data_IF_994865911939
#
_entry.id   IF_994865911939
#
_cell.length_a   1.000
_cell.length_b   1.000
_cell.length_c   1.000
_cell.angle_alpha   90.00
_cell.angle_beta   90.00
_cell.angle_gamma   90.00
#
_symmetry.space_group_name_H-M   'P 1'
#
loop_
_entity.id
_entity.type
_entity.pdbx_description
1 polymer ?
#
# COMPACT_ATOMS: atom_id res chain seq x y z
N UNK A 1 -15.78 16.08 -15.24
CA UNK A 1 -15.26 15.18 -14.38
C UNK A 1 -14.10 14.92 -14.16
N UNK A 2 -13.31 15.66 -12.92
CA UNK A 2 -11.85 15.19 -12.69
C UNK A 2 -11.28 14.06 -12.44
N UNK A 3 -10.91 13.90 -13.30
CA UNK A 3 -10.40 12.38 -13.27
C UNK A 3 -9.23 12.08 -12.59
N UNK A 4 -9.45 11.16 -10.88
CA UNK A 4 -8.85 10.93 -10.03
C UNK A 4 -7.54 10.53 -10.59
N UNK A 5 -6.63 11.29 -10.08
CA UNK A 5 -5.04 11.42 -9.83
C UNK A 5 -4.83 9.74 -9.24
N UNK A 6 -4.74 8.77 -9.86
CA UNK A 6 -4.93 7.53 -9.41
C UNK A 6 -3.83 6.56 -10.74
N UNK A 7 -3.06 5.24 -10.33
CA UNK A 7 -2.49 4.32 -11.04
C UNK A 7 -3.32 3.74 -12.20
N UNK A 8 -4.18 3.02 -11.00
CA UNK A 8 -5.36 1.79 -11.46
C UNK A 8 -6.51 2.32 -10.99
N UNK A 9 -7.91 1.41 -11.47
CA UNK A 9 -9.07 1.73 -11.10
C UNK A 9 -9.07 1.05 -9.37
N UNK A 10 -8.93 0.18 -9.19
CA UNK A 10 -8.73 -0.50 -7.58
C UNK A 10 -7.48 0.00 -6.76
N UNK A 11 -7.27 1.10 -7.09
CA UNK A 11 -5.98 2.53 -6.00
C UNK A 11 -6.79 3.65 -5.41
N UNK A 12 -6.10 3.79 -5.15
CA UNK A 12 -5.94 5.72 -4.76
C UNK A 12 -4.37 5.87 -3.93
N UNK A 13 -4.62 7.47 -4.16
CA UNK A 13 -3.52 8.12 -3.67
C UNK A 13 -3.58 8.82 -1.89
N UNK A 14 -2.67 7.76 -1.68
CA UNK A 14 -1.99 8.25 -0.19
C UNK A 14 -1.49 9.67 0.52
N UNK A 15 -0.57 9.91 -0.74
CA UNK A 15 0.33 11.18 -0.52
C UNK A 15 0.59 11.95 -1.67
N UNK A 16 1.39 12.62 -2.01
CA UNK A 16 2.10 12.99 -3.31
C UNK A 16 2.97 12.15 -4.25
N UNK A 17 3.50 11.33 -3.76
CA UNK A 17 3.65 10.24 -4.43
C UNK A 17 3.67 8.90 -3.86
N UNK A 18 2.98 8.57 -3.26
CA UNK A 18 2.66 7.54 -2.62
C UNK A 18 0.91 7.43 -2.93
N UNK A 19 1.16 6.07 -3.36
CA UNK A 19 -0.38 5.07 -4.17
C UNK A 19 -0.43 3.65 -3.11
N UNK A 20 -1.10 3.45 -2.93
CA UNK A 20 -2.31 1.92 -2.48
C UNK A 20 -3.05 1.53 -3.06
N UNK A 21 -3.60 0.36 -3.30
CA UNK A 21 -4.15 -0.78 -4.03
C UNK A 21 -4.47 -2.05 -3.97
N UNK A 22 -4.87 -2.77 -5.02
CA UNK A 22 -4.83 -3.85 -5.03
C UNK A 22 -3.29 -4.28 -5.49
N UNK A 23 -2.96 -5.63 -5.60
CA UNK A 23 -1.86 -6.36 -6.26
C UNK A 23 -1.76 -6.19 -7.56
N UNK A 24 -0.88 -6.15 -8.34
CA UNK A 24 -0.47 -5.86 -9.71
C UNK A 24 -0.93 -6.60 -10.72
N UNK A 25 -1.01 -8.10 -10.27
CA UNK A 25 -1.46 -9.19 -10.90
C UNK A 25 -2.93 -9.64 -10.65
N UNK A 26 -3.82 -8.90 -9.78
CA UNK A 26 -5.09 -9.25 -9.70
C UNK A 26 -5.90 -9.83 -10.51
N UNK A 27 -6.01 -8.68 -11.23
CA UNK A 27 -6.77 -8.92 -12.47
C UNK A 27 -6.34 -9.88 -13.76
N UNK A 28 -5.23 -10.29 -13.81
CA UNK A 28 -4.80 -11.59 -15.10
C UNK A 28 -5.16 -12.51 -15.86
N UNK A 29 -6.85 -12.83 -15.49
CA UNK A 29 -7.44 -12.80 -16.14
C UNK A 29 -8.43 -12.42 -16.75
N UNK A 30 -8.80 -11.20 -16.71
CA UNK A 30 -9.56 -10.30 -17.38
C UNK A 30 -8.91 -9.79 -18.85
N UNK A 31 -7.90 -9.08 -18.63
CA UNK A 31 -6.82 -8.04 -19.61
C UNK A 31 -5.46 -8.78 -20.05
N UNK A 32 -4.27 -9.37 -19.26
CA UNK A 32 -3.17 -9.95 -19.90
C UNK A 32 -2.44 -10.18 -18.63
N UNK A 33 -1.40 -11.14 -19.01
CA UNK A 33 -0.33 -12.49 -18.38
C UNK A 33 0.10 -11.60 -17.07
N UNK A 34 0.30 -10.07 -17.85
CA UNK A 34 0.91 -8.97 -16.38
C UNK A 34 0.13 -7.64 -15.98
N UNK A 35 -1.20 -8.18 -15.71
CA UNK A 35 -2.04 -7.45 -14.84
C UNK A 35 -1.97 -6.23 -15.09
N UNK A 36 -1.77 -5.50 -14.04
CA UNK A 36 -1.81 -3.93 -14.37
C UNK A 36 -0.87 -3.05 -14.22
N UNK A 37 0.65 -4.16 -14.27
CA UNK A 37 1.81 -3.61 -14.15
C UNK A 37 2.01 -2.77 -15.59
N UNK A 38 2.01 -2.89 -16.91
CA UNK A 38 1.83 -2.03 -18.02
C UNK A 38 1.36 -0.40 -17.02
N UNK A 39 0.27 -0.57 -16.36
CA UNK A 39 -0.43 1.24 -16.12
C UNK A 39 0.27 1.16 -14.78
N UNK A 40 0.66 0.88 -14.02
CA UNK A 40 1.59 0.97 -13.24
C UNK A 40 2.85 1.92 -13.36
N UNK A 41 3.65 1.66 -14.31
CA UNK A 41 4.96 1.53 -15.01
C UNK A 41 4.67 2.97 -15.67
N UNK A 42 3.84 2.95 -16.86
CA UNK A 42 3.01 3.98 -17.09
C UNK A 42 2.72 5.36 -16.66
N UNK A 43 2.79 5.32 -15.30
CA UNK A 43 1.85 6.25 -14.25
C UNK A 43 2.95 6.70 -13.45
N UNK A 44 4.45 6.04 -14.12
CA UNK A 44 5.70 6.09 -12.98
C UNK A 44 5.91 5.53 -11.49
N UNK A 45 5.28 4.63 -11.21
CA UNK A 45 5.61 3.90 -9.89
C UNK A 45 7.18 3.38 -10.44
N UNK A 46 7.60 3.60 -9.48
CA UNK A 46 9.10 3.02 -9.50
C UNK A 46 9.65 2.10 -8.23
N UNK A 47 8.68 2.06 -6.77
CA UNK A 47 9.07 1.51 -6.08
C UNK A 47 7.43 0.44 -5.75
N UNK A 48 7.49 -0.36 -5.25
CA UNK A 48 6.34 -1.80 -4.83
C UNK A 48 6.64 -2.07 -3.58
N UNK A 49 5.82 -1.77 -2.99
CA UNK A 49 5.93 -2.10 -1.16
C UNK A 49 5.18 -3.60 -1.66
N UNK A 50 5.51 -4.47 -1.24
CA UNK A 50 4.45 -5.54 -1.29
C UNK A 50 4.57 -6.20 0.24
N UNK A 51 3.02 -6.55 0.63
CA UNK A 51 2.51 -6.99 1.80
C UNK A 51 2.51 -8.54 1.69
N UNK A 52 2.16 -9.42 0.94
CA UNK A 52 1.68 -10.14 0.40
C UNK A 52 2.71 -11.65 0.72
N UNK A 53 2.44 -12.47 1.10
CA UNK A 53 3.27 -13.60 1.37
C UNK A 53 3.61 -14.44 -0.03
N UNK A 54 4.71 -15.05 -0.46
CA UNK A 54 5.18 -15.82 -1.62
C UNK A 54 4.33 -16.33 -2.31
N UNK A 55 3.52 -17.32 -1.33
CA UNK A 55 2.94 -18.73 -1.53
C UNK A 55 1.14 -17.88 -2.00
N UNK A 56 0.71 -16.62 -1.90
CA UNK A 56 -0.36 -16.40 -1.98
C UNK A 56 -1.04 -15.66 -3.18
N UNK A 57 0.08 -15.13 -4.14
CA UNK A 57 0.07 -14.30 -5.23
C UNK A 57 0.87 -14.91 -6.64
N UNK A 58 0.71 -15.06 -7.55
CA UNK A 58 2.11 -15.14 -8.36
C UNK A 58 3.01 -13.91 -8.58
N UNK A 59 4.46 -14.65 -8.31
CA UNK A 59 5.59 -13.46 -8.42
C UNK A 59 5.77 -12.74 -9.74
N UNK A 60 5.98 -11.69 -9.61
CA UNK A 60 5.37 -10.59 -10.72
C UNK A 60 6.96 -9.48 -10.86
N UNK A 61 8.15 -9.71 -9.97
CA UNK A 61 9.32 -9.04 -9.83
C UNK A 61 10.18 -9.38 -11.61
N UNK A 62 10.11 -10.27 -12.21
CA UNK A 62 10.44 -11.14 -13.78
C UNK A 62 9.84 -9.77 -14.66
N UNK A 63 8.50 -9.39 -14.46
CA UNK A 63 8.04 -8.29 -15.49
C UNK A 63 8.66 -6.69 -15.18
N UNK A 64 9.00 -6.47 -13.47
CA UNK A 64 9.57 -5.38 -13.32
C UNK A 64 10.86 -4.73 -14.11
N UNK A 65 10.68 -3.17 -14.35
CA UNK A 65 12.47 -3.00 -15.58
C UNK A 65 13.73 -3.07 -13.76
N UNK A 66 14.59 -3.62 -14.68
CA UNK A 66 15.69 -3.31 -13.60
C UNK A 66 16.05 -2.08 -12.72
N UNK A 67 15.40 -0.82 -12.67
CA UNK A 67 15.40 0.14 -12.39
C UNK A 67 14.16 0.47 -11.28
N UNK A 68 13.71 -0.71 -11.42
CA UNK A 68 11.93 -0.66 -11.01
C UNK A 68 12.29 -1.42 -9.11
N UNK A 69 11.90 -0.74 -8.03
CA UNK A 69 12.28 -1.68 -7.04
C UNK A 69 11.05 -2.51 -6.37
N UNK A 70 11.26 -3.73 -5.74
CA UNK A 70 10.48 -4.12 -5.16
C UNK A 70 10.83 -4.37 -3.53
N UNK A 71 9.85 -3.88 -2.55
CA UNK A 71 10.19 -4.41 -1.36
C UNK A 71 9.43 -5.05 -0.73
N UNK A 72 10.28 -6.28 -0.33
CA UNK A 72 9.24 -7.58 0.27
C UNK A 72 8.96 -7.27 1.71
N UNK A 73 7.56 -7.07 2.31
CA UNK A 73 7.18 -7.02 3.46
C UNK A 73 6.26 -7.86 3.77
N UNK A 74 6.34 -9.12 3.84
CA UNK A 74 4.94 -10.25 3.93
C UNK A 74 4.28 -9.79 5.46
N UNK A 75 3.00 -9.99 5.54
CA UNK A 75 2.07 -10.09 6.23
C UNK A 75 1.15 -11.16 5.86
N UNK A 76 0.82 -12.15 6.93
CA UNK A 76 -0.08 -12.86 6.88
C UNK A 76 -1.67 -12.80 6.43
N UNK A 77 -2.52 -13.09 5.27
CA UNK A 77 -3.58 -12.51 4.90
C UNK A 77 -4.61 -12.66 6.33
N UNK A 78 -5.26 -11.17 6.30
CA UNK A 78 -5.69 -11.07 7.76
C UNK A 78 -5.36 -10.66 8.73
N UNK A 79 -4.11 -10.82 8.89
CA UNK A 79 -3.38 -10.56 9.55
C UNK A 79 -2.91 -8.77 10.14
N UNK A 80 -1.88 -9.04 10.72
CA UNK A 80 -1.05 -7.29 11.21
C UNK A 80 0.61 -7.83 11.32
N UNK A 81 0.93 -6.56 10.87
CA UNK A 81 2.55 -6.94 10.88
C UNK A 81 3.70 -7.96 12.44
N UNK A 82 4.51 -8.37 12.12
CA UNK A 82 4.77 -8.98 12.92
C UNK A 82 5.44 -8.07 14.39
N UNK A 83 5.65 -6.93 14.27
CA UNK A 83 5.97 -5.99 15.45
C UNK A 83 5.52 -4.42 15.06
N UNK A 84 5.83 -3.41 15.87
CA UNK A 84 5.74 -2.15 15.62
C UNK A 84 7.11 -2.35 15.47
N UNK A 85 7.98 -2.48 15.58
CA UNK A 85 9.11 -2.22 15.44
C UNK A 85 9.30 -2.33 14.01
N UNK A 86 9.27 -3.24 13.53
CA UNK A 86 9.44 -3.87 12.61
C UNK A 86 8.87 -3.18 11.02
N UNK A 87 7.59 -2.07 11.49
CA UNK A 87 6.62 -1.35 10.73
C UNK A 87 7.87 0.49 10.44
N UNK A 88 8.16 0.55 11.95
CA UNK A 88 9.05 1.43 12.08
C UNK A 88 10.11 1.37 10.89
N UNK A 89 11.18 0.14 11.07
CA UNK A 89 12.31 -0.05 10.57
C UNK A 89 11.63 0.29 9.27
N UNK A 90 10.94 -0.61 8.39
CA UNK A 90 10.40 -0.28 7.16
C UNK A 90 10.26 1.15 6.60
N UNK A 91 9.68 1.92 7.47
CA UNK A 91 9.50 3.44 7.02
C UNK A 91 10.56 3.99 7.33
N UNK A 92 11.58 3.93 8.58
CA UNK A 92 12.99 4.58 8.27
C UNK A 92 14.05 3.83 6.90
N UNK A 93 13.54 3.12 6.71
CA UNK A 93 14.09 2.48 4.86
C UNK A 93 13.28 3.22 3.79
N UNK A 94 12.11 3.97 4.22
CA UNK A 94 10.98 3.95 3.27
C UNK A 94 11.55 5.66 2.80
N UNK A 95 12.00 6.37 4.13
CA UNK A 95 12.60 7.45 4.07
C UNK A 95 13.35 8.01 3.80
N UNK A 96 14.62 7.05 3.84
CA UNK A 96 16.13 6.82 3.42
C UNK A 96 15.80 7.05 2.00
N UNK A 97 15.68 6.20 1.30
CA UNK A 97 14.82 5.48 0.28
C UNK A 97 14.06 7.33 -0.52
N UNK A 98 13.03 7.74 0.35
CA UNK A 98 12.54 8.76 -0.76
C UNK A 98 13.14 9.96 -0.83
N UNK A 99 14.30 9.92 -0.03
CA UNK A 99 14.89 11.35 0.84
C UNK A 99 16.09 10.69 -0.68
N UNK A 100 16.92 9.91 -1.24
CA UNK A 100 17.61 9.74 -2.27
C UNK A 100 17.40 9.44 -3.37
N UNK A 101 15.82 9.38 -3.67
CA UNK A 101 14.91 9.28 -4.70
C UNK A 101 13.72 10.45 -4.69
N UNK A 102 14.15 11.56 -4.66
CA UNK A 102 12.67 12.44 -4.78
C UNK A 102 11.87 12.46 -4.96
N UNK A 103 12.03 11.84 -6.97
CA UNK A 103 11.42 11.46 -7.81
C UNK A 103 10.43 10.17 -7.44
N UNK A 104 11.16 9.54 -6.83
CA UNK A 104 10.02 7.67 -6.34
C UNK A 104 8.86 7.96 -6.57
N UNK A 105 8.00 6.86 -6.87
CA UNK A 105 6.63 7.02 -6.89
C UNK A 105 6.53 5.47 -6.02
N UNK A 106 5.66 5.61 -4.45
CA UNK A 106 5.84 4.14 -3.89
C UNK A 106 4.48 3.68 -4.43
N UNK A 107 4.05 2.50 -4.63
CA UNK A 107 3.03 1.96 -4.55
C UNK A 107 2.75 0.67 -3.52
N UNK A 108 1.86 0.77 -2.49
CA UNK A 108 1.84 -0.10 -1.56
C UNK A 108 0.29 -0.53 -1.97
N UNK A 109 0.90 -2.37 -1.70
CA UNK A 109 -0.27 -3.77 -2.08
C UNK A 109 -0.02 -4.56 -1.05
N UNK A 110 -1.35 -4.97 -1.22
CA UNK A 110 -1.40 -6.31 -0.81
C UNK A 110 -2.34 -7.32 -1.84
N UNK A 111 -3.11 -8.49 -1.71
CA UNK A 111 -3.78 -8.82 -2.46
C UNK A 111 -5.21 -8.18 -3.24
N UNK A 112 -5.91 -8.04 -1.77
CA UNK A 112 -7.12 -7.03 -2.51
C UNK A 112 -6.72 -5.12 -2.31
N UNK A 113 -5.79 -4.90 -1.83
CA UNK A 113 -5.55 -3.65 -1.45
C UNK A 113 -6.06 -2.95 -0.14
N UNK A 114 -7.13 -3.52 0.29
CA UNK A 114 -7.78 -3.34 2.19
C UNK A 114 -7.87 -3.28 3.28
N UNK A 115 -6.96 -4.48 3.74
CA UNK A 115 -6.42 -4.70 5.16
C UNK A 115 -5.52 -4.61 5.69
N UNK A 116 -4.56 -5.40 5.34
CA UNK A 116 -2.91 -5.34 4.90
C UNK A 116 -2.85 -4.08 4.89
N UNK A 117 -3.19 -3.58 3.22
CA UNK A 117 -2.47 -1.96 2.84
C UNK A 117 -3.32 -1.20 3.57
N UNK A 118 -4.55 -0.83 4.46
CA UNK A 118 -5.29 0.36 4.81
C UNK A 118 -3.99 0.07 6.16
N UNK A 119 -3.97 -1.03 7.22
CA UNK A 119 -3.29 -0.82 8.12
C UNK A 119 -1.63 -0.32 7.83
N UNK A 120 -1.27 -0.03 6.64
CA UNK A 120 0.13 -0.22 7.06
C UNK A 120 0.27 1.55 6.51
N UNK A 121 -1.01 1.52 5.31
CA UNK A 121 -1.44 3.69 4.89
C UNK A 121 -1.75 3.96 6.33
N UNK A 122 -2.41 3.77 7.36
CA UNK A 122 -2.77 4.33 8.67
C UNK A 122 -1.50 4.70 9.43
N UNK A 123 -0.99 3.34 9.56
CA UNK A 123 0.38 4.06 10.33
C UNK A 123 1.02 4.97 9.15
N UNK A 124 1.69 5.08 8.34
CA UNK A 124 2.19 6.07 7.38
C UNK A 124 1.73 6.93 7.71
N UNK A 125 0.52 7.43 7.64
CA UNK A 125 -0.04 8.87 8.63
C UNK A 125 0.13 9.33 10.06
N UNK A 126 0.24 8.47 10.54
CA UNK A 126 1.38 8.23 11.95
C UNK A 126 2.59 9.02 11.87
N UNK A 127 3.26 8.24 10.91
CA UNK A 127 4.79 8.40 11.32
C UNK A 127 5.12 9.51 10.34
N UNK A 128 4.74 9.78 9.61
CA UNK A 128 4.96 10.88 8.12
C UNK A 128 4.51 11.90 8.48
N UNK A 129 3.23 12.27 8.86
CA UNK A 129 2.49 13.23 9.13
C UNK A 129 2.11 13.70 10.47
N UNK A 130 2.54 12.95 11.44
CA UNK A 130 2.37 13.04 13.00
C UNK A 130 0.58 12.97 13.51
N UNK A 131 0.10 11.72 12.45
CA UNK A 131 -1.38 12.49 12.86
C UNK A 131 -1.68 11.44 14.23
N UNK A 132 -3.15 11.87 14.81
CA UNK A 132 -3.06 11.40 16.15
C UNK A 132 -3.67 9.50 15.59
N UNK A 133 -4.19 8.65 16.39
CA UNK A 133 -4.60 7.02 15.58
C UNK A 133 -5.62 7.85 15.37
N UNK A 134 -6.88 8.66 15.42
CA UNK A 134 -7.85 8.89 14.76
C UNK A 134 -8.20 9.40 13.47
N UNK A 135 -7.02 10.17 13.71
CA UNK A 135 -6.73 11.21 12.48
C UNK A 135 -6.51 10.50 10.83
N UNK A 136 -5.37 9.59 11.78
CA UNK A 136 -4.84 8.76 10.90
C UNK A 136 -5.65 7.76 9.57
N UNK A 137 -6.77 7.04 10.93
CA UNK A 137 -7.65 5.93 10.52
C UNK A 137 -8.95 6.94 9.51
N UNK A 138 -8.85 8.13 9.83
CA UNK A 138 -10.08 8.67 9.43
C UNK A 138 -9.37 8.72 7.96
N UNK A 139 -8.34 9.69 7.65
CA UNK A 139 -7.64 10.22 6.75
C UNK A 139 -7.35 8.62 5.88
N UNK A 140 -7.03 8.17 5.97
CA UNK A 140 -6.83 6.73 5.59
C UNK A 140 -8.33 6.05 4.73
N UNK A 141 -9.66 5.98 5.52
CA UNK A 141 -10.72 5.66 4.99
C UNK A 141 -11.37 6.75 3.74
N UNK A 142 -11.34 8.25 4.25
CA UNK A 142 -10.92 8.86 3.07
C UNK A 142 -10.50 9.30 1.53
N UNK A 143 -9.44 8.43 2.23
CA UNK A 143 -8.73 8.10 0.67
C UNK A 143 -9.02 6.95 0.00
N UNK A 144 -9.30 6.26 0.61
CA UNK A 144 -9.79 4.67 -0.07
C UNK A 144 -10.69 4.87 -0.75
N UNK A 145 -12.10 5.96 -0.25
CA UNK A 145 -13.27 5.97 -0.80
C UNK A 145 -12.68 6.29 -2.38
N UNK A 146 -11.32 6.44 -3.10
CA UNK A 146 -11.35 6.64 -4.08
C UNK A 146 -11.12 5.17 -5.05
N UNK A 147 -10.92 4.23 -4.14
CA UNK A 147 -10.93 2.92 -4.28
C UNK A 147 -12.32 2.23 -4.83
N UNK A 148 -13.16 1.66 -6.02
CA UNK A 148 -14.51 1.09 -5.91
C UNK A 148 -14.78 0.06 -5.03
N UNK A 149 -13.69 -0.41 -4.18
CA UNK A 149 -13.90 -1.87 -3.16
C UNK A 149 -14.46 -0.86 -1.93
N UNK A 150 -14.23 0.38 -1.79
CA UNK A 150 -14.88 0.67 -0.90
C UNK A 150 -16.61 0.60 -0.68
N UNK A 151 -16.99 1.03 -1.34
CA UNK A 151 -18.43 0.16 -1.04
C UNK A 151 -18.93 -0.85 -0.72
N UNK A 152 -17.65 -1.71 -0.90
CA UNK A 152 -17.97 -3.19 -0.51
C UNK A 152 -17.45 -3.45 0.86
N UNK A 153 -16.46 -3.26 1.09
CA UNK A 153 -15.14 -3.05 2.03
C UNK A 153 -14.62 -1.88 3.38
N UNK A 154 -14.87 -2.64 4.26
CA UNK A 154 -13.83 -1.82 4.91
C UNK A 154 -12.30 -1.57 5.04
N UNK A 155 -11.46 -0.67 5.31
CA UNK A 155 -10.15 -0.71 5.37
C UNK A 155 -9.57 0.20 6.73
N UNK A 156 -8.93 -0.37 7.53
CA UNK A 156 -8.47 -1.85 7.49
C UNK A 156 -9.88 -2.70 7.93
N UNK A 157 -9.62 -3.72 6.93
CA UNK A 157 -10.18 -4.97 7.15
C UNK A 157 -10.86 -5.86 8.86
N UNK A 158 -9.81 -5.84 9.31
CA UNK A 158 -10.37 -6.54 10.78
C UNK A 158 -10.07 -5.77 11.79
N UNK A 159 -10.85 -5.89 12.90
CA UNK A 159 -10.75 -5.31 14.39
C UNK A 159 -9.29 -4.99 15.09
N UNK A 160 -8.27 -6.43 14.74
CA UNK A 160 -6.65 -6.70 14.67
C UNK A 160 -5.85 -5.71 13.98
N UNK A 161 -6.32 -5.22 12.63
CA UNK A 161 -5.75 -4.39 12.03
C UNK A 161 -5.92 -3.03 12.74
N UNK A 162 -7.04 -2.73 13.40
CA UNK A 162 -7.01 -1.57 13.80
C UNK A 162 -6.84 -0.90 14.88
N UNK A 163 -6.50 -2.24 16.19
CA UNK A 163 -6.15 -2.18 16.89
C UNK A 163 -4.41 -2.40 17.05
N UNK A 164 -3.91 -2.57 15.89
CA UNK A 164 -2.24 -2.84 15.50
C UNK A 164 -2.04 -1.30 15.06
N UNK A 165 -2.77 -0.83 14.54
CA UNK A 165 -2.95 0.65 14.20
C UNK A 165 -2.73 1.55 15.69
N UNK A 166 -3.58 1.38 16.80
CA UNK A 166 -3.30 2.34 17.49
C UNK A 166 -2.58 2.01 18.85
N UNK A 167 -1.94 1.09 18.26
CA UNK A 167 -0.46 0.58 19.49
C UNK A 167 0.77 0.83 18.47
N UNK A 168 0.63 0.83 17.58
CA UNK A 168 1.73 1.56 16.92
C UNK A 168 1.78 3.67 16.95
N UNK A 169 0.37 4.11 17.30
CA UNK A 169 0.42 5.32 17.62
C UNK A 169 0.75 5.67 18.84
N UNK A 170 0.81 4.85 19.83
CA UNK A 170 0.58 4.57 21.37
C UNK A 170 2.62 4.48 21.69
N UNK A 171 3.09 4.27 20.46
CA UNK A 171 4.89 3.57 20.23
C UNK A 171 5.79 4.68 19.36
N UNK A 172 5.36 5.42 18.58
CA UNK A 172 6.03 6.41 17.74
C UNK A 172 5.86 7.59 18.45
#
# INVERSE_FOLDING_TARGET
MNKMYKPIEYSYQVSRNVFAGEHPLFDIYKSSIKGNIPALLKFGITVFLDLTQSYEVPEYASFLPSDVQRISFPIRNCDVPSSVESVMDLFRRLEQLMHEQPQAKLYIHCHGGVGRTGTIVACYYIYFEHLSFEEALDKMRRQYTQSPRSKFMNAPETKRQIEFVRRFAENN
#
